data_IF_358940529733
#
_entry.id   IF_358940529733
#
_cell.length_a   1.000
_cell.length_b   1.000
_cell.length_c   1.000
_cell.angle_alpha   90.00
_cell.angle_beta   90.00
_cell.angle_gamma   90.00
#
_symmetry.space_group_name_H-M   'P 1'
#
loop_
_entity.id
_entity.type
_entity.pdbx_description
1 polymer ?
#
# COMPACT_ATOMS: atom_id res chain seq x y z
N UNK A 1 1.15 -87.39 -44.93
CA UNK A 1 1.03 -86.49 -45.13
C UNK A 1 0.77 -85.43 -43.91
N UNK A 2 1.84 -84.39 -43.66
CA UNK A 2 1.86 -83.39 -42.47
C UNK A 2 1.51 -82.01 -42.94
N UNK A 3 0.14 -81.46 -42.82
CA UNK A 3 0.16 -79.89 -43.02
C UNK A 3 0.63 -79.06 -41.86
N UNK A 4 1.99 -78.38 -42.07
CA UNK A 4 2.64 -77.35 -41.18
C UNK A 4 1.78 -76.13 -41.45
N UNK A 5 0.95 -75.94 -39.75
CA UNK A 5 0.37 -74.48 -40.12
C UNK A 5 1.60 -73.42 -39.85
N UNK A 6 1.44 -72.71 -40.29
CA UNK A 6 2.57 -70.75 -40.22
C UNK A 6 1.38 -69.88 -39.42
N UNK A 7 1.68 -69.84 -37.87
CA UNK A 7 1.09 -68.85 -37.19
C UNK A 7 2.23 -67.85 -37.75
N UNK A 8 1.21 -66.49 -38.53
CA UNK A 8 1.46 -65.56 -38.53
C UNK A 8 1.53 -64.48 -37.49
N UNK A 9 2.31 -64.03 -36.14
CA UNK A 9 2.05 -63.20 -35.04
C UNK A 9 2.02 -61.51 -35.61
N UNK A 10 0.60 -61.04 -35.39
CA UNK A 10 0.61 -59.80 -35.98
C UNK A 10 1.61 -58.59 -34.70
N UNK A 11 2.33 -57.66 -34.72
CA UNK A 11 2.49 -57.30 -33.80
C UNK A 11 1.91 -55.72 -33.99
N UNK A 12 1.30 -55.20 -32.96
CA UNK A 12 0.21 -54.06 -33.05
C UNK A 12 1.05 -53.56 -32.36
N UNK A 13 2.00 -52.21 -32.94
CA UNK A 13 2.65 -51.58 -32.39
C UNK A 13 1.48 -50.36 -32.52
N UNK A 14 1.29 -50.20 -30.91
CA UNK A 14 0.44 -48.94 -30.59
C UNK A 14 1.40 -47.52 -30.49
N UNK A 15 1.22 -46.60 -31.50
CA UNK A 15 1.81 -45.42 -31.07
C UNK A 15 0.81 -44.47 -30.10
N UNK A 16 0.92 -44.77 -28.76
CA UNK A 16 0.57 -44.04 -27.86
C UNK A 16 1.19 -42.29 -28.38
N UNK A 17 0.82 -41.22 -29.11
CA UNK A 17 0.27 -40.30 -29.29
C UNK A 17 0.40 -39.55 -27.57
N UNK A 18 1.37 -39.44 -26.62
CA UNK A 18 1.54 -38.41 -25.67
C UNK A 18 1.25 -36.87 -26.24
N UNK A 19 -0.10 -36.35 -26.13
CA UNK A 19 -0.21 -35.16 -26.76
C UNK A 19 0.36 -34.12 -25.04
N UNK A 20 1.57 -33.73 -25.36
CA UNK A 20 1.78 -32.47 -24.47
C UNK A 20 0.84 -31.17 -24.85
N UNK A 21 -0.31 -31.31 -24.15
CA UNK A 21 -0.70 -29.76 -24.07
C UNK A 21 -0.26 -28.66 -23.29
N UNK A 22 0.31 -27.77 -23.92
CA UNK A 22 1.65 -27.04 -23.51
C UNK A 22 0.64 -26.33 -22.83
N UNK A 23 0.88 -26.38 -21.46
CA UNK A 23 0.49 -25.56 -20.56
C UNK A 23 0.31 -24.01 -20.84
N UNK A 24 -0.80 -23.35 -20.32
CA UNK A 24 -0.81 -22.13 -20.75
C UNK A 24 -0.40 -21.01 -19.82
N UNK A 25 -0.06 -19.75 -19.92
CA UNK A 25 0.58 -18.43 -19.12
C UNK A 25 0.25 -18.60 -17.55
N UNK A 26 -1.26 -19.07 -17.12
CA UNK A 26 -1.60 -18.98 -15.85
C UNK A 26 -0.34 -20.20 -15.40
N UNK A 27 -0.38 -21.20 -15.64
CA UNK A 27 0.60 -22.61 -15.38
C UNK A 27 1.65 -22.54 -15.25
N UNK A 28 2.56 -21.25 -16.30
CA UNK A 28 3.84 -21.17 -16.36
C UNK A 28 4.57 -20.27 -15.11
N UNK A 29 3.52 -19.22 -15.04
CA UNK A 29 3.98 -18.60 -13.84
C UNK A 29 3.73 -19.06 -12.76
N UNK A 30 2.51 -20.02 -12.42
CA UNK A 30 2.47 -20.84 -11.64
C UNK A 30 3.18 -21.54 -10.83
N UNK A 31 4.06 -22.22 -11.59
CA UNK A 31 5.42 -23.15 -12.01
C UNK A 31 6.27 -22.44 -11.89
N UNK A 32 6.36 -21.44 -12.31
CA UNK A 32 7.46 -20.60 -11.83
C UNK A 32 7.67 -19.89 -10.13
N UNK A 33 6.71 -19.42 -9.84
CA UNK A 33 5.92 -19.43 -8.77
C UNK A 33 6.60 -20.60 -7.73
N UNK A 34 6.09 -21.33 -8.21
CA UNK A 34 6.14 -22.24 -6.79
C UNK A 34 7.23 -22.89 -7.28
N UNK A 35 8.70 -22.68 -8.08
CA UNK A 35 9.89 -23.00 -7.41
C UNK A 35 10.45 -22.15 -7.03
N UNK A 36 10.27 -20.61 -7.04
CA UNK A 36 11.04 -19.81 -6.38
C UNK A 36 10.47 -19.75 -4.97
N UNK A 37 9.71 -20.14 -4.68
CA UNK A 37 8.67 -19.91 -3.30
C UNK A 37 9.66 -20.18 -1.85
N UNK A 38 10.68 -21.18 -2.02
CA UNK A 38 11.74 -21.50 -0.94
C UNK A 38 12.09 -20.19 -0.52
N UNK A 39 12.80 -19.49 -1.72
CA UNK A 39 13.35 -18.25 -1.37
C UNK A 39 12.72 -17.17 -1.04
N UNK A 40 11.51 -16.79 -1.40
CA UNK A 40 10.41 -15.95 -1.00
C UNK A 40 10.05 -16.16 0.10
N UNK A 41 9.61 -16.94 0.93
CA UNK A 41 9.88 -17.69 2.05
C UNK A 41 10.83 -17.44 3.22
N UNK A 42 11.85 -17.56 2.79
CA UNK A 42 13.15 -17.58 3.38
C UNK A 42 13.59 -16.25 3.41
N UNK A 43 12.99 -15.29 1.98
CA UNK A 43 13.30 -13.60 2.21
C UNK A 43 12.32 -12.90 3.66
N UNK A 44 10.99 -13.23 3.29
CA UNK A 44 9.86 -13.36 4.27
C UNK A 44 10.04 -13.28 5.89
N UNK A 45 10.90 -14.42 6.19
CA UNK A 45 10.97 -15.09 7.63
C UNK A 45 11.97 -13.90 7.97
N UNK A 46 12.57 -14.05 6.79
CA UNK A 46 14.06 -13.16 7.55
C UNK A 46 13.88 -11.65 7.56
N UNK A 47 13.17 -11.13 6.76
CA UNK A 47 12.59 -9.78 6.98
C UNK A 47 11.53 -9.41 8.25
N UNK A 48 10.53 -10.77 8.82
CA UNK A 48 10.22 -10.60 9.99
C UNK A 48 10.93 -10.91 10.67
N UNK A 49 11.85 -11.53 11.23
CA UNK A 49 12.98 -11.87 12.18
C UNK A 49 13.91 -11.05 12.17
N UNK A 50 14.21 -9.99 11.49
CA UNK A 50 15.16 -8.89 11.24
C UNK A 50 13.82 -7.72 11.66
N UNK A 51 13.20 -6.98 12.41
CA UNK A 51 12.29 -6.39 11.97
C UNK A 51 12.98 -4.99 12.27
N UNK A 52 12.69 -3.59 10.87
CA UNK A 52 13.51 -2.76 10.89
C UNK A 52 12.51 -1.84 10.71
N UNK A 53 12.52 -0.27 11.64
CA UNK A 53 11.78 0.86 11.68
C UNK A 53 11.63 1.72 10.22
N UNK A 54 10.64 1.75 10.14
CA UNK A 54 10.65 3.22 8.50
C UNK A 54 11.92 3.67 8.93
N UNK A 55 12.41 4.05 7.34
CA UNK A 55 13.30 4.63 7.05
C UNK A 55 15.04 4.76 7.59
N UNK A 56 14.60 3.07 8.17
CA UNK A 56 15.99 2.11 8.45
C UNK A 56 15.55 0.57 8.10
N UNK A 57 15.52 0.52 6.79
CA UNK A 57 15.39 -0.79 6.42
C UNK A 57 16.02 -1.28 5.61
N UNK A 58 17.48 -1.10 5.93
CA UNK A 58 18.34 -1.43 5.10
C UNK A 58 18.68 -3.01 5.14
N UNK A 59 18.75 -3.60 5.65
CA UNK A 59 18.29 -5.13 5.77
C UNK A 59 17.41 -5.94 4.66
N UNK A 60 16.23 -5.28 4.62
CA UNK A 60 15.04 -5.74 3.79
C UNK A 60 15.63 -5.71 2.44
N UNK A 61 15.80 -4.04 2.28
CA UNK A 61 16.27 -3.48 1.19
C UNK A 61 17.73 -4.23 0.71
N UNK A 62 18.56 -4.53 1.35
CA UNK A 62 19.60 -5.38 0.82
C UNK A 62 19.73 -6.77 0.10
N UNK A 63 18.57 -7.11 0.81
CA UNK A 63 17.86 -8.65 0.45
C UNK A 63 17.12 -8.35 -0.61
N UNK A 64 15.78 -7.58 -0.67
CA UNK A 64 14.94 -7.86 -1.98
C UNK A 64 15.81 -7.34 -2.96
N UNK A 65 16.75 -6.52 -3.06
CA UNK A 65 17.12 -5.70 -4.11
C UNK A 65 18.33 -6.47 -4.28
N UNK A 66 19.01 -7.41 -3.99
CA UNK A 66 20.01 -8.72 -4.20
C UNK A 66 19.33 -9.55 -5.14
N UNK A 67 18.14 -10.07 -4.46
CA UNK A 67 17.77 -11.09 -5.14
C UNK A 67 17.11 -10.76 -6.57
N UNK A 68 16.42 -9.22 -6.90
CA UNK A 68 15.94 -8.56 -8.06
C UNK A 68 17.15 -8.90 -8.88
N UNK A 69 18.32 -8.08 -8.52
CA UNK A 69 19.39 -8.02 -9.62
C UNK A 69 20.37 -9.16 -9.90
N UNK A 70 20.08 -10.82 -8.94
CA UNK A 70 20.46 -11.57 -9.13
C UNK A 70 19.08 -12.31 -10.63
N UNK A 71 17.93 -12.07 -10.57
CA UNK A 71 16.57 -12.33 -11.66
C UNK A 71 16.82 -10.98 -12.74
N UNK A 72 17.90 -10.16 -13.14
CA UNK A 72 18.61 -9.31 -14.11
C UNK A 72 17.70 -8.16 -14.18
N UNK A 73 17.13 -7.38 -13.02
CA UNK A 73 16.89 -6.22 -12.85
C UNK A 73 17.71 -5.07 -12.35
N UNK A 74 17.77 -4.22 -13.04
CA UNK A 74 18.71 -2.55 -12.67
C UNK A 74 18.06 -1.82 -11.67
N UNK A 75 18.68 -1.68 -10.35
CA UNK A 75 18.07 -1.04 -9.02
C UNK A 75 18.72 0.74 -9.41
N UNK A 76 17.82 1.54 -8.98
CA UNK A 76 18.17 2.93 -8.88
C UNK A 76 17.70 2.64 -6.92
N UNK A 77 18.96 3.01 -6.14
CA UNK A 77 18.69 3.10 -4.54
C UNK A 77 18.48 4.63 -4.19
N UNK A 78 18.25 4.98 -2.87
CA UNK A 78 17.87 5.95 -2.43
C UNK A 78 17.19 7.31 -3.30
N UNK A 79 15.91 6.68 -3.46
CA UNK A 79 15.01 7.82 -4.85
C UNK A 79 14.40 8.53 -3.84
N UNK A 80 14.01 9.86 -4.36
CA UNK A 80 13.15 11.00 -3.65
C UNK A 80 13.97 11.27 -2.15
N UNK A 81 15.01 11.25 -1.93
CA UNK A 81 15.65 11.28 -1.10
C UNK A 81 15.35 10.53 0.01
N UNK A 82 14.89 9.45 0.03
CA UNK A 82 14.87 8.23 0.45
C UNK A 82 15.90 7.02 0.67
N UNK A 83 17.09 6.67 1.59
CA UNK A 83 17.72 5.89 1.54
C UNK A 83 17.86 4.52 1.49
N UNK A 84 16.31 4.27 2.21
CA UNK A 84 15.59 2.67 1.91
C UNK A 84 14.68 2.79 0.88
N UNK A 85 14.32 3.61 -0.15
CA UNK A 85 13.62 3.47 -0.85
C UNK A 85 14.41 3.50 -2.10
N UNK A 86 14.14 2.34 -3.12
CA UNK A 86 14.50 1.69 -4.56
C UNK A 86 13.45 2.02 -5.45
N UNK A 87 14.12 1.89 -6.73
CA UNK A 87 13.35 1.46 -7.84
C UNK A 87 13.84 0.04 -9.01
N UNK A 88 13.30 -1.12 -8.52
CA UNK A 88 14.10 -2.10 -9.86
C UNK A 88 13.36 -2.16 -11.16
N UNK A 89 13.96 -2.20 -11.89
CA UNK A 89 13.54 -1.89 -13.82
C UNK A 89 14.39 -3.47 -14.19
N UNK A 90 13.15 -3.82 -14.70
CA UNK A 90 13.40 -4.87 -15.73
C UNK A 90 12.84 -4.63 -17.21
N UNK A 91 13.43 -4.83 -18.62
CA UNK A 91 13.24 -4.41 -19.50
C UNK A 91 12.80 -5.83 -20.85
N UNK A 92 12.05 -6.25 -20.95
CA UNK A 92 11.62 -7.39 -21.84
C UNK A 92 11.75 -6.58 -23.04
N UNK A 93 12.22 -7.24 -24.45
CA UNK A 93 12.10 -6.97 -25.72
C UNK A 93 12.40 -5.84 -26.35
N UNK A 94 13.49 -5.01 -25.85
CA UNK A 94 13.44 -3.48 -25.69
C UNK A 94 12.96 -2.42 -24.66
N UNK A 95 11.39 -2.88 -23.94
CA UNK A 95 10.75 -2.66 -23.18
C UNK A 95 10.33 -1.10 -23.14
N UNK A 96 9.71 -1.14 -24.77
CA UNK A 96 8.70 -0.46 -25.54
C UNK A 96 7.51 -1.11 -25.46
N UNK A 97 6.72 -1.91 -24.55
CA UNK A 97 5.13 -1.99 -24.26
C UNK A 97 5.12 -1.13 -22.65
N UNK A 98 3.77 -1.72 -22.05
CA UNK A 98 3.64 -1.42 -20.99
C UNK A 98 4.47 -1.59 -19.84
N UNK A 99 4.43 -0.22 -19.14
CA UNK A 99 5.30 -0.53 -17.38
C UNK A 99 4.02 -1.03 -16.68
N UNK A 100 4.47 -2.54 -15.91
CA UNK A 100 3.72 -3.09 -15.12
C UNK A 100 4.14 -2.66 -13.59
N UNK A 101 3.47 -1.88 -12.91
CA UNK A 101 4.24 -2.04 -11.29
C UNK A 101 3.90 -3.35 -10.27
N UNK A 102 4.37 -3.11 -8.88
CA UNK A 102 4.65 -3.77 -7.89
C UNK A 102 4.64 -2.98 -6.66
N UNK A 103 4.21 -2.67 -5.61
CA UNK A 103 4.36 -1.73 -4.59
C UNK A 103 5.15 -2.15 -3.46
N UNK A 104 6.24 -2.45 -3.45
CA UNK A 104 6.80 -3.31 -2.07
C UNK A 104 7.08 -2.32 -1.00
N UNK A 105 6.16 -2.63 0.58
CA UNK A 105 6.37 -2.36 1.67
C UNK A 105 7.47 -3.48 2.17
N UNK A 106 8.00 -2.41 2.85
CA UNK A 106 8.99 -3.93 4.64
C UNK A 106 9.58 -3.21 5.36
N UNK A 107 9.03 -2.47 5.87
CA UNK A 107 9.22 -1.70 7.39
C UNK A 107 7.71 -2.24 8.28
N UNK A 108 8.51 -2.16 9.17
CA UNK A 108 7.94 -2.97 10.60
C UNK A 108 7.54 -1.77 11.84
N UNK A 109 6.55 -2.14 12.49
CA UNK A 109 6.43 -1.81 13.54
C UNK A 109 6.68 -1.83 15.24
N UNK A 110 7.35 -0.44 15.32
CA UNK A 110 7.42 -0.54 16.63
C UNK A 110 7.27 -1.45 17.91
N UNK A 111 7.58 -2.44 18.63
CA UNK A 111 7.26 -3.40 19.51
C UNK A 111 6.88 -4.31 19.41
N UNK A 112 6.43 -4.42 18.28
CA UNK A 112 5.41 -5.76 17.54
C UNK A 112 5.70 -6.25 16.23
N UNK A 113 6.63 -5.69 15.92
CA UNK A 113 7.87 -6.33 14.79
C UNK A 113 6.95 -6.57 13.36
N UNK A 114 6.74 -7.14 12.60
CA UNK A 114 5.85 -7.34 11.37
C UNK A 114 4.02 -7.35 11.43
N UNK A 115 3.77 -6.95 12.50
CA UNK A 115 2.53 -7.22 12.72
C UNK A 115 1.37 -6.33 12.08
N UNK A 116 1.79 -5.53 10.65
CA UNK A 116 1.15 -5.69 9.38
C UNK A 116 1.22 -6.25 7.97
N UNK A 117 2.15 -7.18 8.33
CA UNK A 117 2.80 -8.15 6.95
C UNK A 117 3.58 -7.57 6.29
N UNK A 118 4.67 -6.25 6.17
CA UNK A 118 5.24 -5.91 5.02
C UNK A 118 5.98 -6.75 4.85
N UNK A 119 6.39 -7.89 5.71
CA UNK A 119 7.52 -8.96 5.05
C UNK A 119 6.97 -9.68 4.15
N UNK A 120 5.24 -9.90 4.20
CA UNK A 120 4.79 -10.67 3.10
C UNK A 120 4.88 -9.24 1.85
N UNK A 121 4.31 -8.73 1.74
CA UNK A 121 3.55 -7.43 0.57
C UNK A 121 5.60 -7.37 0.05
N UNK A 122 6.53 -6.91 0.62
CA UNK A 122 7.96 -7.10 -0.27
C UNK A 122 7.96 -8.12 -1.12
N UNK A 123 8.20 -9.02 -0.01
CA UNK A 123 8.28 -10.27 -0.80
C UNK A 123 7.29 -11.39 -2.11
N UNK A 124 6.07 -10.89 -1.78
CA UNK A 124 5.45 -11.12 -3.08
C UNK A 124 5.44 -10.67 -4.42
N UNK A 125 5.43 -8.83 -4.30
CA UNK A 125 5.81 -8.23 -5.06
C UNK A 125 6.98 -8.46 -5.54
N UNK A 126 8.50 -8.74 -5.24
CA UNK A 126 9.48 -9.07 -5.98
C UNK A 126 9.17 -10.70 -6.56
N UNK A 127 8.51 -11.67 -5.26
CA UNK A 127 7.99 -12.62 -6.39
C UNK A 127 7.38 -13.15 -7.34
N UNK A 128 6.08 -11.72 -7.57
CA UNK A 128 5.69 -11.67 -8.99
C UNK A 128 6.20 -10.53 -10.13
N UNK A 129 6.96 -9.79 -9.68
CA UNK A 129 8.13 -8.82 -10.63
C UNK A 129 9.14 -10.10 -11.45
N UNK A 130 9.46 -11.00 -10.78
CA UNK A 130 10.37 -12.06 -11.10
C UNK A 130 9.43 -13.08 -12.09
N UNK A 131 8.96 -13.74 -11.41
CA UNK A 131 7.84 -14.49 -11.75
C UNK A 131 7.44 -13.64 -13.44
N UNK A 132 6.64 -12.57 -13.45
CA UNK A 132 6.21 -12.18 -14.91
C UNK A 132 7.17 -11.93 -15.54
N UNK A 133 8.72 -10.98 -14.92
CA UNK A 133 9.58 -11.13 -16.24
C UNK A 133 10.37 -11.88 -16.64
N UNK A 134 10.13 -13.23 -16.19
CA UNK A 134 10.39 -15.05 -16.42
C UNK A 134 9.16 -15.54 -17.76
N UNK A 135 8.15 -15.13 -17.26
CA UNK A 135 7.34 -15.49 -18.72
C UNK A 135 7.15 -14.33 -19.44
N UNK A 136 7.11 -13.28 -19.30
CA UNK A 136 6.80 -12.33 -20.79
C UNK A 136 7.35 -13.06 -22.00
N UNK A 137 8.50 -13.95 -21.91
CA UNK A 137 8.41 -14.68 -23.26
C UNK A 137 9.11 -12.61 -24.42
N UNK A 138 8.66 -12.88 -25.87
CA UNK A 138 9.24 -12.27 -26.76
C UNK A 138 8.13 -10.98 -26.40
N UNK A 139 7.46 -10.94 -25.62
CA UNK A 139 6.29 -9.40 -25.09
C UNK A 139 6.93 -8.19 -24.37
N UNK A 140 7.05 -6.85 -25.72
CA UNK A 140 7.36 -6.10 -25.07
C UNK A 140 6.96 -5.58 -23.48
N UNK A 141 7.59 -5.35 -22.45
CA UNK A 141 7.27 -4.79 -21.76
C UNK A 141 8.22 -3.94 -20.44
N UNK A 142 8.03 -3.29 -19.46
CA UNK A 142 8.56 -3.08 -18.29
C UNK A 142 8.02 -3.94 -17.23
N UNK A 143 8.91 -3.70 -16.64
CA UNK A 143 8.81 -5.07 -14.90
C UNK A 143 9.33 -3.58 -13.89
N UNK A 144 8.24 -3.48 -13.07
CA UNK A 144 8.95 -2.36 -12.15
C UNK A 144 8.64 -2.69 -10.57
N UNK A 145 9.70 -2.86 -9.58
CA UNK A 145 9.57 -2.82 -8.59
C UNK A 145 9.60 -1.70 -7.30
N UNK A 146 8.37 -0.86 -6.86
CA UNK A 146 9.15 0.49 -6.50
C UNK A 146 8.88 -0.08 -4.80
N UNK A 147 10.06 -0.01 -4.45
CA UNK A 147 10.43 -0.37 -3.02
C UNK A 147 9.94 1.26 -1.88
N UNK A 148 9.27 0.70 -1.90
CA UNK A 148 8.13 2.37 -0.75
C UNK A 148 8.39 1.55 0.85
N UNK A 149 9.36 2.17 1.56
CA UNK A 149 9.72 2.38 2.98
C UNK A 149 8.94 2.99 3.95
N UNK A 150 9.09 2.99 4.70
CA UNK A 150 8.33 3.90 5.90
C UNK A 150 6.73 3.87 5.90
N UNK A 151 6.38 3.33 5.49
CA UNK A 151 4.47 3.01 5.74
C UNK A 151 3.97 3.90 6.64
N UNK A 152 4.26 2.49 7.81
CA UNK A 152 3.81 3.29 9.69
C UNK A 152 4.22 4.27 10.03
N UNK A 153 5.23 4.89 9.37
CA UNK A 153 6.08 6.45 9.83
C UNK A 153 5.64 7.65 9.18
N UNK A 154 7.00 7.82 8.15
CA UNK A 154 6.65 8.79 7.61
C UNK A 154 6.12 8.70 6.01
N UNK A 155 5.80 7.71 5.84
CA UNK A 155 4.83 7.49 4.21
C UNK A 155 5.63 7.78 3.37
N UNK A 156 6.66 6.81 2.66
CA UNK A 156 7.72 6.65 2.11
C UNK A 156 6.86 6.95 0.50
N UNK A 157 5.70 6.49 0.67
CA UNK A 157 5.14 6.92 -1.02
C UNK A 157 4.81 8.48 -1.18
N UNK A 158 5.12 9.12 -0.62
CA UNK A 158 4.43 10.93 -0.23
C UNK A 158 5.46 11.01 -1.13
N UNK A 159 6.94 11.32 -0.72
CA UNK A 159 8.00 12.00 -1.34
C UNK A 159 8.32 11.14 -2.76
N UNK A 160 7.37 9.96 -3.13
CA UNK A 160 7.88 9.33 -3.95
C UNK A 160 7.09 9.70 -5.46
N UNK A 161 5.60 9.84 -4.78
CA UNK A 161 4.56 10.76 -5.22
C UNK A 161 4.90 11.91 -6.14
N UNK A 162 5.32 12.86 -4.91
CA UNK A 162 5.96 14.44 -4.90
C UNK A 162 6.79 14.19 -5.79
N UNK A 163 7.77 13.34 -5.85
CA UNK A 163 8.97 13.38 -7.03
C UNK A 163 7.97 12.50 -8.36
N UNK A 164 6.72 12.22 -8.94
CA UNK A 164 6.52 11.68 -9.90
C UNK A 164 6.72 10.63 -10.46
N UNK A 165 7.35 9.27 -9.19
CA UNK A 165 8.58 8.28 -9.64
C UNK A 165 7.05 7.14 -10.36
N UNK A 166 6.17 7.03 -9.35
CA UNK A 166 4.88 6.40 -10.33
C UNK A 166 4.27 6.48 -11.42
N UNK A 167 4.85 7.75 -12.03
CA UNK A 167 4.54 7.87 -13.21
C UNK A 167 5.19 7.49 -14.22
N UNK A 168 6.23 6.42 -13.80
CA UNK A 168 7.19 5.58 -15.01
C UNK A 168 6.40 4.63 -14.97
N UNK A 169 5.35 3.95 -14.46
CA UNK A 169 4.45 2.59 -14.38
C UNK A 169 3.31 3.16 -15.09
N UNK A 170 2.58 2.55 -15.66
CA UNK A 170 1.15 2.54 -16.84
C UNK A 170 -0.07 2.19 -15.60
N UNK A 171 0.50 1.53 -14.68
CA UNK A 171 -0.40 -0.06 -13.83
C UNK A 171 0.46 -0.32 -12.71
N UNK A 172 -0.49 -0.13 -11.35
CA UNK A 172 -0.06 -0.42 -10.33
C UNK A 172 -0.23 -1.51 -9.43
N UNK A 173 0.17 -2.99 -8.56
CA UNK A 173 -0.96 -3.92 -7.51
C UNK A 173 0.52 -4.15 -6.68
N UNK A 174 -0.67 -4.17 -5.63
CA UNK A 174 -0.01 -4.48 -4.23
C UNK A 174 -1.21 -5.29 -3.46
N UNK A 175 -0.65 -6.55 -3.14
CA UNK A 175 -1.24 -7.42 -1.75
C UNK A 175 -1.09 -7.09 -0.64
N UNK A 176 -2.39 -6.49 0.30
CA UNK A 176 -1.77 -6.30 1.47
C UNK A 176 -2.27 -7.32 2.06
N UNK A 177 -1.49 -8.28 3.53
CA UNK A 177 -2.46 -9.32 4.13
C UNK A 177 -3.34 -8.97 5.38
N UNK A 178 -4.25 -9.78 5.05
CA UNK A 178 -5.69 -9.02 6.42
C UNK A 178 -6.04 -10.70 7.14
N UNK A 179 -7.02 -10.35 7.74
CA UNK A 179 -7.72 -11.29 8.84
C UNK A 179 -8.82 -11.91 8.22
N UNK A 180 -9.33 -13.69 8.06
CA UNK A 180 -10.49 -13.75 8.21
C UNK A 180 -11.00 -14.38 6.15
N UNK A 181 -10.86 -13.10 5.80
CA UNK A 181 -11.55 -13.08 4.16
C UNK A 181 -10.44 -12.49 3.12
N UNK A 182 -11.15 -12.88 1.80
CA UNK A 182 -10.24 -12.48 0.65
C UNK A 182 -11.16 -11.15 0.04
N UNK A 183 -10.19 -9.76 -0.02
CA UNK A 183 -10.93 -8.45 -0.59
C UNK A 183 -10.47 -8.31 -1.90
N UNK A 184 -10.99 -7.36 -2.69
CA UNK A 184 -10.57 -6.54 -3.97
C UNK A 184 -10.74 -5.53 -3.92
N UNK A 185 -10.12 -4.40 -3.79
CA UNK A 185 -9.90 -3.11 -2.96
C UNK A 185 -9.54 -2.77 -1.73
N UNK A 186 -9.42 -1.33 -1.51
CA UNK A 186 -9.67 -0.96 -0.23
C UNK A 186 -10.53 0.21 0.23
N UNK A 187 -11.07 0.18 1.65
CA UNK A 187 -11.58 1.29 1.48
C UNK A 187 -10.90 2.28 2.83
N UNK A 188 -9.75 2.80 2.22
CA UNK A 188 -9.14 3.86 3.41
C UNK A 188 -9.53 5.17 3.83
N UNK A 189 -9.07 5.77 4.08
CA UNK A 189 -9.56 7.36 4.23
C UNK A 189 -8.24 8.10 3.98
N UNK A 190 -8.79 9.30 3.57
CA UNK A 190 -7.83 10.43 3.13
C UNK A 190 -7.44 10.71 4.80
N UNK A 191 -6.38 11.59 4.17
CA UNK A 191 -5.80 11.72 6.00
C UNK A 191 -4.77 13.30 6.12
N UNK A 192 -5.02 14.19 7.21
CA UNK A 192 -4.18 15.20 7.10
C UNK A 192 -3.74 14.77 8.35
N UNK A 193 -2.62 15.02 8.74
CA UNK A 193 -1.79 15.45 10.17
C UNK A 193 -1.03 16.82 10.27
N UNK A 194 -1.46 17.77 11.40
CA UNK A 194 -1.40 18.58 11.03
C UNK A 194 -0.98 18.88 12.78
N UNK A 195 0.03 19.91 12.72
CA UNK A 195 0.72 20.72 13.87
C UNK A 195 0.00 21.85 13.99
N UNK A 196 -0.68 22.44 15.38
CA UNK A 196 -0.82 23.84 15.28
C UNK A 196 -0.07 24.09 16.79
N UNK A 197 1.03 25.32 16.60
CA UNK A 197 1.76 26.21 17.46
C UNK A 197 1.23 27.67 17.93
N UNK A 198 0.86 28.38 18.68
CA UNK A 198 0.69 29.39 19.25
C UNK A 198 1.27 29.82 19.52
N UNK A 199 1.90 31.04 19.44
CA UNK A 199 3.36 31.69 20.17
C UNK A 199 2.50 33.31 20.90
N UNK A 200 2.46 33.29 22.37
CA UNK A 200 1.71 34.00 23.05
C UNK A 200 3.28 35.22 23.37
N UNK A 201 2.82 35.35 25.04
CA UNK A 201 3.29 35.97 25.81
C UNK A 201 3.32 36.21 26.93
N UNK A 202 4.22 35.69 27.88
CA UNK A 202 4.57 35.76 29.43
C UNK A 202 4.16 36.53 29.99
N UNK A 203 3.39 36.28 31.06
CA UNK A 203 3.20 37.69 32.40
C UNK A 203 2.96 36.05 33.47
N UNK A 204 3.39 37.49 35.11
CA UNK A 204 2.50 36.71 36.17
C UNK A 204 1.56 36.47 36.06
N UNK A 205 0.73 35.50 36.55
CA UNK A 205 -0.86 35.21 35.86
C UNK A 205 -1.68 35.86 37.03
N UNK A 206 -1.09 36.27 38.32
CA UNK A 206 -1.68 37.01 39.14
C UNK A 206 -1.58 38.57 39.62
N UNK A 207 -0.24 38.97 38.88
CA UNK A 207 0.64 40.10 38.94
C UNK A 207 0.23 41.14 38.46
N UNK A 208 0.34 40.56 36.82
CA UNK A 208 0.45 41.44 35.87
C UNK A 208 -0.32 40.65 34.46
N UNK A 209 -1.83 40.11 35.00
CA UNK A 209 -2.15 39.40 33.86
C UNK A 209 -2.56 39.93 32.90
N UNK A 210 -2.67 41.47 32.86
CA UNK A 210 -3.13 42.10 31.39
C UNK A 210 -1.47 42.41 30.41
N UNK A 211 -0.47 42.03 30.88
CA UNK A 211 0.33 42.17 30.30
C UNK A 211 0.97 41.17 29.07
N UNK A 212 0.16 39.80 29.60
CA UNK A 212 0.32 38.70 28.83
C UNK A 212 -0.52 38.47 27.71
N UNK A 213 -0.25 37.27 26.68
CA UNK A 213 -1.10 37.12 25.84
C UNK A 213 -1.08 35.03 26.12
N UNK A 214 -2.11 34.60 26.30
CA UNK A 214 -2.01 32.67 26.28
C UNK A 214 -2.20 32.49 25.13
N UNK A 215 -0.95 31.65 24.76
CA UNK A 215 -0.78 30.30 23.77
C UNK A 215 -2.02 29.81 24.01
N UNK A 216 -1.89 28.94 25.31
CA UNK A 216 -3.13 27.91 25.73
C UNK A 216 -4.54 28.25 25.43
N UNK A 217 -5.05 29.79 25.39
CA UNK A 217 -6.28 29.96 25.16
C UNK A 217 -6.56 30.45 23.24
N UNK A 218 -5.39 30.46 22.75
CA UNK A 218 -5.64 29.87 21.46
C UNK A 218 -6.27 28.37 21.31
N UNK A 219 -5.00 27.61 21.73
CA UNK A 219 -5.42 26.18 21.64
C UNK A 219 -6.57 25.95 22.36
N UNK A 220 -7.12 26.41 23.30
CA UNK A 220 -8.57 25.76 23.40
C UNK A 220 -9.92 26.47 22.80
N UNK A 221 -9.59 27.74 22.06
CA UNK A 221 -10.37 28.30 21.17
C UNK A 221 -10.20 27.67 20.39
N UNK A 222 -9.35 26.72 19.56
CA UNK A 222 -9.35 26.03 18.34
C UNK A 222 -9.95 24.83 18.56
N UNK A 223 -9.72 24.15 19.83
CA UNK A 223 -10.35 22.88 19.86
C UNK A 223 -11.72 23.36 20.17
N UNK A 224 -12.36 23.93 20.84
CA UNK A 224 -14.03 24.63 21.00
C UNK A 224 -14.57 24.62 19.67
N UNK A 225 -13.75 25.47 18.39
CA UNK A 225 -14.34 25.81 17.17
C UNK A 225 -14.44 24.28 16.44
N UNK A 226 -13.19 23.58 16.36
CA UNK A 226 -13.47 22.04 15.92
C UNK A 226 -14.63 21.24 16.41
N UNK A 227 -15.32 21.40 17.41
CA UNK A 227 -16.39 20.98 18.15
C UNK A 227 -17.21 20.89 17.14
N UNK A 228 -17.72 22.72 17.44
CA UNK A 228 -18.76 23.28 16.43
C UNK A 228 -18.51 22.55 14.85
N UNK A 229 -17.52 22.34 14.65
CA UNK A 229 -17.90 22.20 13.20
C UNK A 229 -17.95 20.90 13.00
N UNK A 230 -17.95 19.71 13.87
CA UNK A 230 -18.37 18.12 13.95
C UNK A 230 -20.01 18.45 13.26
N UNK A 231 -20.40 19.34 13.77
CA UNK A 231 -22.16 19.14 13.24
C UNK A 231 -22.32 19.33 11.84
N UNK A 232 -21.58 20.02 10.81
CA UNK A 232 -21.45 21.05 9.95
C UNK A 232 -20.64 20.11 9.05
N UNK A 233 -19.98 18.80 8.77
CA UNK A 233 -19.37 18.00 8.14
C UNK A 233 -20.05 16.62 8.00
N UNK A 234 -19.48 15.85 6.61
CA UNK A 234 -20.40 14.66 6.31
C UNK A 234 -19.97 13.99 7.71
N UNK A 235 -20.54 12.82 7.20
CA UNK A 235 -20.55 11.58 8.38
C UNK A 235 -19.53 10.65 8.71
N UNK A 236 -18.63 10.59 7.28
CA UNK A 236 -17.48 10.06 7.44
C UNK A 236 -16.72 10.85 7.93
N UNK A 237 -16.47 11.97 7.66
CA UNK A 237 -15.10 13.04 8.77
C UNK A 237 -15.24 12.92 9.92
N UNK A 238 -13.92 12.39 10.24
CA UNK A 238 -13.31 12.05 11.51
C UNK A 238 -11.95 13.40 11.70
N UNK A 239 -12.51 13.97 12.77
CA UNK A 239 -11.55 15.38 13.44
C UNK A 239 -11.23 14.59 15.12
N UNK A 240 -9.72 14.70 15.65
CA UNK A 240 -9.26 14.30 16.23
C UNK A 240 -8.08 14.58 16.41
N UNK A 241 -7.96 14.95 18.01
CA UNK A 241 -6.65 15.57 18.25
C UNK A 241 -6.37 15.99 19.60
N UNK A 242 -4.96 16.32 19.85
CA UNK A 242 -4.58 16.50 21.73
C UNK A 242 -3.74 17.77 22.09
N UNK A 243 -3.93 18.18 23.21
CA UNK A 243 -2.57 19.10 23.49
C UNK A 243 -1.58 18.62 23.65
N UNK A 244 -0.45 19.03 22.84
CA UNK A 244 0.65 18.56 22.83
C UNK A 244 1.79 19.65 23.81
N UNK A 245 1.39 20.90 23.83
CA UNK A 245 1.99 21.45 24.51
C UNK A 245 1.02 22.68 25.43
N UNK A 246 0.66 22.74 26.61
CA UNK A 246 -0.37 23.95 27.33
C UNK A 246 0.41 24.23 28.23
N UNK A 247 2.13 24.69 28.19
CA UNK A 247 2.08 25.50 28.72
C UNK A 247 3.18 24.72 30.11
N UNK A 248 4.42 25.49 30.62
CA UNK A 248 5.01 25.33 31.82
C UNK A 248 4.52 25.07 33.46
N UNK A 249 3.41 26.10 33.78
CA UNK A 249 3.81 26.84 35.00
C UNK A 249 2.29 27.90 35.36
N UNK A 250 1.61 26.96 36.49
CA UNK A 250 0.13 27.62 36.61
C UNK A 250 -0.29 29.34 36.62
N UNK A 251 0.53 29.17 37.18
CA UNK A 251 1.07 30.81 37.54
C UNK A 251 2.10 31.98 36.81
N UNK A 252 1.98 31.13 35.60
CA UNK A 252 3.00 32.04 34.22
C UNK A 252 1.51 31.87 33.06
N UNK A 253 1.23 33.37 32.29
CA UNK A 253 0.92 32.82 31.52
C UNK A 253 1.70 32.48 30.58
N UNK A 254 0.98 31.42 29.81
CA UNK A 254 1.33 30.37 28.69
C UNK A 254 2.33 31.33 27.48
N UNK A 255 3.36 31.26 26.98
CA UNK A 255 3.89 32.21 25.75
C UNK A 255 3.76 31.38 24.64
N UNK A 256 3.74 29.92 25.26
CA UNK A 256 3.58 28.87 24.00
C UNK A 256 2.56 27.45 24.00
N UNK A 257 2.24 26.90 23.18
CA UNK A 257 1.24 26.00 23.47
C UNK A 257 0.86 25.24 22.02
N UNK A 258 0.69 24.26 22.08
CA UNK A 258 0.50 23.19 20.84
C UNK A 258 -0.59 22.67 20.71
N UNK A 259 -1.34 21.67 19.54
CA UNK A 259 -1.94 21.01 19.53
C UNK A 259 -1.58 20.12 18.20
N UNK A 260 -2.09 18.99 18.17
CA UNK A 260 -1.59 17.97 16.92
C UNK A 260 -2.96 17.26 16.66
N UNK A 261 -3.53 17.73 15.32
CA UNK A 261 -5.08 17.32 14.76
C UNK A 261 -4.79 16.01 13.62
N UNK A 262 -5.12 14.77 13.50
CA UNK A 262 -5.74 14.39 12.50
C UNK A 262 -6.90 14.76 11.91
N UNK A 263 -7.28 14.87 10.78
CA UNK A 263 -8.55 15.00 9.74
C UNK A 263 -8.61 13.94 8.42
N UNK A 264 -9.57 13.52 9.08
CA UNK A 264 -9.74 12.43 7.83
C UNK A 264 -11.09 12.14 7.34
N UNK A 265 -11.19 11.96 5.84
CA UNK A 265 -12.56 11.46 5.64
C UNK A 265 -12.47 10.77 3.94
N UNK A 266 -13.50 9.86 3.04
CA UNK A 266 -13.60 9.07 2.59
C UNK A 266 -13.11 9.53 0.80
N UNK A 267 -12.93 10.99 1.31
CA UNK A 267 -12.89 11.66 -0.46
C UNK A 267 -11.81 12.43 -0.53
N UNK A 268 -10.39 12.49 -0.84
CA UNK A 268 -9.54 13.85 -0.81
C UNK A 268 -10.15 15.09 -1.24
N UNK A 269 -11.22 15.29 -2.19
CA UNK A 269 -11.46 16.76 -2.10
C UNK A 269 -12.51 17.24 -1.86
N UNK A 270 -13.48 16.79 -0.46
CA UNK A 270 -14.15 16.55 0.26
C UNK A 270 -12.91 17.29 1.51
N UNK A 271 -12.16 16.40 1.61
CA UNK A 271 -11.61 16.34 3.23
C UNK A 271 -10.36 17.77 2.64
N UNK A 272 -10.17 18.18 1.95
CA UNK A 272 -9.57 19.45 1.36
C UNK A 272 -10.52 20.56 2.29
N UNK A 273 -11.63 20.91 1.67
CA UNK A 273 -12.73 21.40 2.09
C UNK A 273 -12.94 21.41 3.90
N UNK A 274 -12.69 20.65 4.12
CA UNK A 274 -12.56 20.30 5.98
C UNK A 274 -11.39 20.62 6.30
N UNK A 275 -10.42 20.69 5.71
CA UNK A 275 -8.88 20.70 6.34
C UNK A 275 -9.18 22.37 6.49
N UNK A 276 -9.46 22.88 5.31
CA UNK A 276 -9.08 24.65 5.47
C UNK A 276 -10.32 25.06 5.97
N UNK A 277 -11.34 24.15 6.59
CA UNK A 277 -12.62 25.10 7.58
C UNK A 277 -11.59 25.16 9.02
N UNK A 278 -10.93 23.98 9.90
CA UNK A 278 -10.08 23.67 10.54
C UNK A 278 -8.86 24.44 10.59
N UNK A 279 -8.48 25.58 9.20
CA UNK A 279 -7.15 26.06 9.45
C UNK A 279 -8.33 27.79 9.88
N UNK A 280 -9.22 27.90 9.11
CA UNK A 280 -10.11 29.04 9.73
C UNK A 280 -10.32 29.28 10.99
N UNK A 281 -10.36 28.15 11.68
CA UNK A 281 -10.99 28.07 13.23
C UNK A 281 -9.56 28.11 14.19
N UNK A 282 -8.74 27.78 13.50
CA UNK A 282 -7.15 27.91 14.39
C UNK A 282 -6.73 29.58 13.93
N UNK A 283 -6.84 30.18 12.70
CA UNK A 283 -6.80 31.44 12.11
C UNK A 283 -7.46 32.64 13.04
N UNK A 284 -8.62 31.62 13.15
CA UNK A 284 -9.58 32.82 14.66
C UNK A 284 -9.57 32.73 15.74
N UNK A 285 -9.46 31.75 16.05
CA UNK A 285 -8.73 31.46 17.35
C UNK A 285 -7.53 32.30 18.10
N UNK A 286 -6.09 32.70 16.96
CA UNK A 286 -5.05 33.12 16.61
C UNK A 286 -5.72 34.55 17.14
N UNK A 287 -6.44 35.08 16.54
CA UNK A 287 -6.85 36.15 16.38
C UNK A 287 -7.53 36.53 18.16
N UNK A 288 -8.52 35.84 18.50
CA UNK A 288 -9.08 35.97 19.52
C UNK A 288 -8.02 35.98 20.68
N UNK A 289 -7.46 35.20 20.99
CA UNK A 289 -5.96 35.25 21.58
C UNK A 289 -5.27 36.26 21.56
N UNK A 290 -5.14 36.97 20.72
CA UNK A 290 -3.79 38.15 20.29
C UNK A 290 -2.81 37.25 20.39
N UNK A 291 -2.22 36.02 19.32
CA UNK A 291 -1.59 35.25 19.96
C UNK A 291 -1.05 34.73 17.98
N UNK A 292 0.39 34.60 17.79
CA UNK A 292 1.27 34.52 16.42
C UNK A 292 0.73 32.52 16.04
N UNK A 293 0.22 32.35 15.25
CA UNK A 293 -0.37 31.00 14.78
C UNK A 293 1.01 30.25 13.86
N UNK A 294 1.56 29.38 14.30
CA UNK A 294 2.43 28.59 12.90
C UNK A 294 1.63 26.69 12.62
N UNK A 295 1.17 27.08 11.32
CA UNK A 295 0.32 25.68 11.06
C UNK A 295 1.80 24.60 10.51
N UNK A 296 2.40 23.40 11.01
CA UNK A 296 2.83 22.37 9.91
C UNK A 296 2.22 21.22 9.41
N UNK A 297 2.26 20.97 8.54
CA UNK A 297 1.72 20.01 8.03
C UNK A 297 2.54 18.90 8.14
N UNK A 298 1.73 17.24 9.08
CA UNK A 298 3.16 16.79 8.75
C UNK A 298 2.95 15.40 7.90
N UNK A 299 1.70 14.80 7.83
CA UNK A 299 1.32 14.05 6.70
C UNK A 299 -0.43 14.46 5.92
N UNK A 300 -0.04 13.87 4.94
CA UNK A 300 -1.34 14.11 3.96
C UNK A 300 -0.96 12.74 2.80
N UNK A 301 -2.33 11.59 2.95
CA UNK A 301 -2.63 11.14 2.04
C UNK A 301 -3.88 10.69 1.21
N UNK A 302 -3.81 10.76 0.56
CA UNK A 302 -5.23 10.15 -0.70
C UNK A 302 -6.01 9.19 0.04
N UNK A 303 -7.42 8.66 -0.38
CA UNK A 303 -8.12 7.80 -0.02
C UNK A 303 -7.49 6.46 -1.58
N UNK A 304 -7.28 5.18 -1.21
CA UNK A 304 -7.18 4.30 -2.18
C UNK A 304 -8.47 4.35 -3.53
N UNK A 305 -8.02 4.76 -4.52
CA UNK A 305 -8.79 5.04 -5.47
C UNK A 305 -9.35 3.49 -5.99
N UNK A 306 -10.17 3.04 -6.17
CA UNK A 306 -10.58 1.57 -6.22
C UNK A 306 -11.08 1.56 -8.12
N UNK A 307 -10.69 1.33 -8.47
CA UNK A 307 -11.36 0.88 -10.41
C UNK A 307 -12.04 -0.47 -10.37
N UNK A 308 -13.41 0.13 -11.00
CA UNK A 308 -13.94 -1.41 -10.96
C UNK A 308 -13.48 -2.08 -11.90
N UNK A 309 -13.42 -1.62 -13.51
CA UNK A 309 -12.69 -2.73 -14.61
C UNK A 309 -11.68 -3.69 -13.64
N UNK A 310 -10.46 -2.95 -13.18
CA UNK A 310 -9.57 -3.50 -12.47
C UNK A 310 -9.63 -4.57 -11.52
N UNK A 311 -10.56 -4.09 -10.30
CA UNK A 311 -11.37 -4.88 -9.33
C UNK A 311 -12.02 -6.49 -9.88
N UNK A 312 -12.96 -6.32 -11.54
CA UNK A 312 -13.66 -7.25 -12.13
C UNK A 312 -12.25 -8.12 -12.97
N UNK A 313 -11.12 -7.39 -13.04
CA UNK A 313 -10.12 -8.24 -14.12
C UNK A 313 -9.41 -9.08 -12.56
N UNK A 314 -9.25 -8.91 -11.79
CA UNK A 314 -8.70 -9.23 -10.48
C UNK A 314 -9.42 -10.83 -9.94
N UNK A 315 -10.67 -10.03 -9.61
CA UNK A 315 -11.60 -11.59 -9.07
C UNK A 315 -11.92 -12.49 -10.16
N UNK A 316 -11.59 -12.30 -11.08
CA UNK A 316 -11.29 -13.69 -12.69
C UNK A 316 -10.38 -14.28 -12.48
N UNK A 317 -9.18 -13.25 -11.99
CA UNK A 317 -7.76 -14.34 -12.01
C UNK A 317 -7.58 -14.70 -10.85
N UNK A 318 -7.99 -14.13 -9.85
CA UNK A 318 -8.42 -15.02 -8.56
C UNK A 318 -9.18 -16.42 -8.49
N UNK A 319 -10.51 -16.34 -9.08
CA UNK A 319 -11.29 -17.58 -9.48
C UNK A 319 -10.21 -18.62 -9.94
N UNK A 320 -9.14 -18.03 -10.87
CA UNK A 320 -8.50 -19.15 -11.58
C UNK A 320 -7.61 -19.75 -10.93
N UNK A 321 -6.94 -19.02 -9.76
CA UNK A 321 -6.33 -19.79 -8.88
C UNK A 321 -6.90 -20.31 -7.98
N UNK A 322 -8.18 -20.85 -8.03
CA UNK A 322 -9.25 -21.62 -6.83
C UNK A 322 -9.48 -20.66 -5.57
N UNK A 323 -9.03 -19.23 -5.58
CA UNK A 323 -9.87 -18.37 -4.79
C UNK A 323 -11.07 -17.72 -5.00
N UNK A 324 -12.11 -18.43 -4.82
CA UNK A 324 -13.49 -18.26 -5.16
C UNK A 324 -14.22 -17.04 -3.94
N UNK A 325 -15.12 -16.38 -4.14
CA UNK A 325 -15.66 -15.63 -3.44
C UNK A 325 -14.89 -14.71 -2.24
N UNK A 326 -13.99 -13.74 -3.65
CA UNK A 326 -13.53 -12.76 -3.26
C UNK A 326 -14.38 -11.36 -2.72
N UNK A 327 -14.12 -10.59 -1.67
CA UNK A 327 -15.39 -9.52 -1.68
C UNK A 327 -14.84 -8.33 -2.18
N UNK A 328 -15.14 -8.07 -2.89
CA UNK A 328 -14.77 -6.87 -3.83
C UNK A 328 -15.40 -5.28 -2.53
N UNK A 329 -14.76 -4.83 -2.62
CA UNK A 329 -15.33 -3.32 -1.17
C UNK A 329 -16.35 -2.62 -2.05
N UNK A 330 -17.17 -2.30 -1.63
CA UNK A 330 -17.72 -1.24 -2.10
C UNK A 330 -18.11 0.08 -1.37
N UNK A 331 -19.04 0.98 -1.86
CA UNK A 331 -19.40 2.13 -1.56
C UNK A 331 -20.44 1.65 0.18
N UNK A 332 -21.01 0.89 0.06
CA UNK A 332 -21.32 0.68 1.56
C UNK A 332 -19.88 0.30 2.79
N UNK A 333 -19.27 -0.38 2.48
CA UNK A 333 -18.06 -1.04 3.05
C UNK A 333 -18.46 0.10 4.19
N UNK A 334 -17.55 0.10 5.44
CA UNK A 334 -16.90 0.23 6.21
C UNK A 334 -15.49 1.13 5.86
N UNK A 335 -15.13 1.70 6.41
CA UNK A 335 -13.96 2.85 5.87
C UNK A 335 -13.03 1.66 7.16
N UNK A 336 -11.84 1.44 6.49
CA UNK A 336 -10.33 0.66 7.30
C UNK A 336 -9.56 2.40 7.58
N UNK A 337 -8.33 1.83 8.16
CA UNK A 337 -7.48 3.07 8.49
C UNK A 337 -7.35 4.09 6.84
N UNK A 338 -5.94 4.11 7.66
CA UNK A 338 -5.34 5.01 6.20
C UNK A 338 -4.15 4.62 5.69
N UNK A 339 -3.89 4.58 4.15
CA UNK A 339 -2.72 3.72 3.68
C UNK A 339 -2.14 4.82 2.60
N UNK A 340 -0.42 5.07 2.67
CA UNK A 340 -0.26 5.94 1.75
C UNK A 340 -0.70 5.19 0.23
N UNK A 341 -0.85 3.46 0.26
CA UNK A 341 -0.98 3.28 -1.18
C UNK A 341 -1.92 4.30 -1.81
N UNK A 342 -2.98 5.31 -1.27
CA UNK A 342 -3.86 5.90 -1.61
C UNK A 342 -3.35 6.84 -2.40
N UNK A 343 -2.39 7.51 -2.08
CA UNK A 343 -1.47 8.41 -2.78
C UNK A 343 -0.81 7.86 -3.94
N UNK A 344 -0.05 6.22 -4.38
CA UNK A 344 0.25 6.21 -5.35
C UNK A 344 -1.24 5.65 -6.17
N UNK A 345 -2.31 4.85 -5.99
CA UNK A 345 -3.54 5.05 -7.11
C UNK A 345 -4.08 6.26 -7.61
N UNK A 346 -3.54 7.11 -6.77
CA UNK A 346 -4.45 8.87 -7.49
C UNK A 346 -3.47 9.48 -8.51
N UNK A 347 -2.71 8.79 -8.61
CA UNK A 347 -1.13 8.79 -9.85
C UNK A 347 -1.25 8.09 -11.18
N UNK A 348 -1.47 6.93 -10.90
CA UNK A 348 -1.95 5.51 -11.34
C UNK A 348 -2.97 4.51 -11.39
N UNK A 349 -3.46 4.16 -12.45
CA UNK A 349 -4.02 2.80 -11.72
C UNK A 349 -3.86 2.13 -10.99
N UNK A 350 -3.81 1.98 -10.20
CA UNK A 350 -3.39 0.52 -9.09
C UNK A 350 -4.21 -0.14 -8.31
N UNK A 351 -4.03 -1.45 -7.98
CA UNK A 351 -4.97 -2.56 -7.03
C UNK A 351 -4.30 -2.62 -5.78
N UNK A 352 -5.13 -3.09 -4.75
CA UNK A 352 -4.67 -3.25 -3.65
C UNK A 352 -5.65 -4.58 -3.65
N UNK A 353 -5.31 -5.47 -3.05
CA UNK A 353 -6.34 -6.69 -3.09
C UNK A 353 -5.80 -7.35 -1.54
N UNK A 354 -6.58 -7.98 -0.52
CA UNK A 354 -6.40 -8.71 0.59
C UNK A 354 -6.38 -10.46 0.78
N UNK A 355 -5.15 -10.75 1.15
CA UNK A 355 -5.40 -12.34 1.25
C UNK A 355 -5.37 -12.86 2.70
N UNK A 356 -6.21 -13.53 3.53
CA UNK A 356 -5.98 -13.74 4.91
C UNK A 356 -5.00 -14.74 5.29
N UNK A 357 -3.73 -14.46 6.56
CA UNK A 357 -3.30 -14.52 6.69
C UNK A 357 -3.31 -14.73 8.95
N UNK A 358 -4.12 -14.63 8.80
CA UNK A 358 -5.11 -15.05 10.59
C UNK A 358 -6.31 -14.94 10.07
N UNK A 359 -7.27 -15.86 11.51
CA UNK A 359 -8.37 -15.84 11.46
C UNK A 359 -9.00 -14.09 11.91
N UNK A 360 -10.59 -13.87 11.24
CA UNK A 360 -11.44 -12.75 11.55
C UNK A 360 -11.15 -12.13 12.92
N UNK A 361 -11.29 -12.83 13.41
CA UNK A 361 -10.81 -12.15 15.29
C UNK A 361 -9.77 -11.83 15.88
N UNK A 362 -8.29 -12.28 14.55
CA UNK A 362 -7.17 -11.75 15.07
C UNK A 362 -6.57 -10.15 14.27
N UNK A 363 -6.92 -9.91 15.24
CA UNK A 363 -6.27 -7.72 14.41
C UNK A 363 -4.96 -7.55 14.21
N UNK A 364 -5.03 -6.67 13.11
CA UNK A 364 -3.68 -5.92 12.55
C UNK A 364 -3.19 -5.40 13.36
N UNK A 365 -1.76 -5.32 13.53
CA UNK A 365 -1.19 -4.60 14.83
C UNK A 365 -1.34 -5.16 15.46
N UNK A 366 -1.29 -7.06 16.15
CA UNK A 366 -0.85 -6.85 17.05
C UNK A 366 -0.28 -8.12 17.36
N UNK A 367 0.48 -8.81 18.44
CA UNK A 367 1.60 -9.91 18.31
C UNK A 367 0.98 -11.18 17.58
N UNK A 368 -0.49 -11.43 18.34
CA UNK A 368 -0.89 -12.63 17.40
C UNK A 368 -0.95 -12.81 15.46
N UNK A 369 -1.33 -10.89 15.09
CA UNK A 369 -1.48 -11.40 13.89
C UNK A 369 0.53 -10.95 13.22
N UNK A 370 1.32 -10.84 14.07
CA UNK A 370 3.17 -10.92 13.33
C UNK A 370 3.21 -12.17 13.53
N UNK A 371 2.61 -13.18 14.82
CA UNK A 371 3.10 -14.51 14.54
C UNK A 371 2.28 -14.92 13.20
N UNK A 372 1.73 -14.63 12.98
CA UNK A 372 0.42 -15.29 11.83
C UNK A 372 1.16 -14.94 10.38
N UNK A 373 1.81 -13.77 10.01
CA UNK A 373 2.47 -13.49 9.02
C UNK A 373 3.98 -14.37 8.34
N UNK A 374 4.12 -15.02 9.92
CA UNK A 374 4.89 -16.06 9.24
C UNK A 374 4.68 -17.51 9.45
N UNK A 375 3.40 -17.59 9.21
CA UNK A 375 2.60 -19.46 9.66
C UNK A 375 2.97 -19.40 8.11
N UNK A 376 2.09 -20.65 8.51
CA UNK A 376 2.09 -21.65 6.44
C UNK A 376 0.63 -21.07 6.22
N UNK A 377 -0.11 -20.23 6.55
CA UNK A 377 -1.11 -19.87 6.02
C UNK A 377 -0.76 -18.43 5.50
N UNK A 378 0.37 -17.49 6.60
CA UNK A 378 1.06 -16.69 5.83
C UNK A 378 2.23 -16.74 4.52
N UNK A 379 2.93 -18.11 4.63
CA UNK A 379 3.57 -18.33 3.24
C UNK A 379 2.81 -19.01 1.97
N UNK A 380 1.15 -19.50 2.04
CA UNK A 380 0.10 -19.56 1.19
C UNK A 380 0.20 -18.05 0.58
N UNK A 381 -0.18 -17.55 1.22
CA UNK A 381 -0.44 -15.88 1.17
C UNK A 381 0.08 -15.40 0.11
N UNK A 382 1.66 -15.34 0.69
CA UNK A 382 2.76 -14.96 -0.32
C UNK A 382 2.98 -15.35 -1.64
N UNK A 383 2.75 -16.82 -1.46
CA UNK A 383 2.92 -17.43 -2.91
C UNK A 383 1.76 -17.61 -3.80
N UNK A 384 0.10 -17.39 -3.35
CA UNK A 384 -0.62 -17.37 -3.57
C UNK A 384 -0.88 -15.24 -4.34
N UNK A 385 -0.18 -14.46 -3.37
CA UNK A 385 -0.12 -13.25 -4.14
C UNK A 385 0.77 -12.96 -5.30
N UNK A 386 1.96 -13.44 -5.26
CA UNK A 386 3.04 -13.81 -6.05
C UNK A 386 2.50 -14.21 -7.34
N UNK A 387 1.30 -14.86 -7.72
CA UNK A 387 1.12 -15.70 -8.56
C UNK A 387 0.01 -14.75 -9.33
N UNK A 388 -0.82 -14.36 -8.24
CA UNK A 388 -1.85 -13.46 -9.39
C UNK A 388 -1.08 -12.15 -9.58
N UNK A 389 -0.55 -11.60 -8.87
CA UNK A 389 0.24 -10.17 -9.45
C UNK A 389 1.07 -10.36 -11.08
N UNK A 390 1.39 -12.02 -10.97
CA UNK A 390 2.00 -12.13 -11.68
C UNK A 390 1.57 -12.60 -13.23
N UNK A 391 0.37 -13.14 -12.50
CA UNK A 391 -0.71 -13.40 -14.29
C UNK A 391 -1.22 -12.21 -14.83
N UNK A 392 -1.44 -11.21 -13.57
CA UNK A 392 -2.26 -10.00 -13.82
C UNK A 392 -1.62 -9.26 -14.79
N UNK A 393 0.35 -9.07 -14.31
CA UNK A 393 1.02 -8.47 -14.89
C UNK A 393 1.55 -8.92 -16.06
N UNK A 394 0.97 -10.01 -16.54
CA UNK A 394 0.98 -11.08 -17.63
C UNK A 394 0.12 -10.25 -18.57
N UNK A 395 -1.48 -10.49 -18.33
CA UNK A 395 -2.67 -9.98 -18.99
C UNK A 395 -2.16 -8.84 -18.94
N UNK A 396 -1.66 -7.69 -18.53
CA UNK A 396 -1.91 -6.60 -19.12
C UNK A 396 -1.04 -6.20 -20.07
N UNK A 397 0.40 -7.02 -20.36
CA UNK A 397 1.37 -6.99 -21.01
C UNK A 397 1.08 -7.92 -22.51
N UNK A 398 0.02 -8.73 -21.89
CA UNK A 398 -0.32 -9.35 -23.68
C UNK A 398 -1.99 -8.88 -23.97
N UNK A 399 -2.43 -8.28 -23.53
CA UNK A 399 -4.04 -8.00 -23.66
C UNK A 399 -4.09 -6.34 -23.73
N UNK A 400 -3.41 -5.06 -24.47
CA UNK A 400 -3.59 -4.52 -23.99
C UNK A 400 -5.03 -3.41 -23.94
N UNK A 401 -6.09 -4.24 -24.56
CA UNK A 401 -7.68 -3.87 -24.58
C UNK A 401 -8.10 -3.60 -22.86
N UNK A 402 -7.39 -4.50 -22.04
CA UNK A 402 -7.20 -4.43 -20.56
C UNK A 402 -7.01 -3.15 -19.89
N UNK A 403 -5.53 -3.06 -20.23
CA UNK A 403 -4.82 -1.99 -19.77
C UNK A 403 -5.73 -0.63 -20.20
N UNK A 404 -5.91 -0.24 -21.06
CA UNK A 404 -7.04 0.89 -22.17
C UNK A 404 -8.27 0.85 -20.92
N UNK A 405 -8.47 -0.10 -20.68
CA UNK A 405 -10.27 0.17 -20.42
C UNK A 405 -10.36 0.32 -18.56
N UNK A 406 -9.07 0.15 -17.82
CA UNK A 406 -8.55 -0.18 -16.84
C UNK A 406 -8.24 1.71 -16.57
N UNK A 407 -7.69 2.05 -17.30
CA UNK A 407 -6.96 3.89 -17.61
C UNK A 407 -8.18 4.54 -17.74
N UNK A 408 -9.47 4.01 -18.66
CA UNK A 408 -10.39 4.93 -18.98
C UNK A 408 -10.93 5.29 -17.35
N UNK A 409 -11.50 4.15 -17.02
CA UNK A 409 -12.11 3.97 -15.63
C UNK A 409 -11.59 4.39 -14.50
N UNK A 410 -10.39 4.10 -14.35
CA UNK A 410 -9.31 5.20 -13.60
C UNK A 410 -9.61 6.55 -13.68
N UNK A 411 -9.22 7.44 -14.60
CA UNK A 411 -9.66 8.75 -15.08
C UNK A 411 -11.04 8.69 -14.82
N UNK A 412 -12.11 8.05 -14.72
CA UNK A 412 -13.35 8.90 -14.50
C UNK A 412 -13.54 8.78 -13.09
N UNK A 413 -13.09 7.90 -12.24
CA UNK A 413 -12.93 7.82 -11.11
C UNK A 413 -12.42 9.22 -10.21
N UNK A 414 -11.24 9.31 -10.86
CA UNK A 414 -10.15 10.14 -10.15
C UNK A 414 -10.63 11.53 -10.63
N UNK A 415 -11.41 11.58 -11.76
CA UNK A 415 -11.92 13.12 -12.33
C UNK A 415 -13.26 13.30 -11.28
N UNK A 416 -13.84 12.77 -10.73
CA UNK A 416 -15.57 12.40 -9.83
C UNK A 416 -16.06 12.77 -11.16
N UNK A 417 -16.15 12.37 -12.14
CA UNK A 417 -17.33 11.96 -13.32
C UNK A 417 -17.78 10.30 -13.14
#
# INVERSE_FOLDING_TARGET
MQRKMKFIALIVVGLFVVSFVAAGPKEDIAATVDRISPDLIAMSDFIHDNPELGNKEYKAVELLTGYLVQNGFKIEKGVAGLETAFIATYENAGGNGPAISFLAEYDALAEVGHACGHNIIGTSCVGAAVALAKNLGSTPAKVIVFGCPAEETTSGKLPMAAAGLFKRADIGMQMHPGSGQTTIGSKSLALNLMDFNYEGKASHAAAAPEMGRSALDGVMLMLMGTEFLREHVKSDIRIHGIVTNGGAAANVVPEKASARFYVRGLERPYLNTVVERVYNIARGAAMMSETKLTITEIKQYDNVVNVPSFMDIADEAMKEFGIPNAKKVGPCDPAGGSTDFGTASSQIPALIFGLPVAPADVAGHSREYAIATKSPQGNEALVNASKIMAYLGYRFATEPELLDQVRADWEKVVSGN
#
